data_IF_199417560746
#
_entry.id   IF_199417560746
#
_cell.length_a   1.000
_cell.length_b   1.000
_cell.length_c   1.000
_cell.angle_alpha   90.00
_cell.angle_beta   90.00
_cell.angle_gamma   90.00
#
_symmetry.space_group_name_H-M   'P 1'
#
loop_
_entity.id
_entity.type
_entity.pdbx_description
1 polymer ?
#
# COMPACT_ATOMS: atom_id res chain seq x y z
N UNK A 1 -0.14 -14.94 15.00
CA UNK A 1 0.06 -14.57 13.67
C UNK A 1 0.65 -13.29 13.52
N UNK A 2 1.89 -13.17 13.21
CA UNK A 2 2.52 -11.66 13.36
C UNK A 2 1.70 -10.61 12.64
N UNK A 3 1.83 -9.54 13.11
CA UNK A 3 1.46 -8.28 12.59
C UNK A 3 2.22 -7.87 11.63
N UNK A 4 1.84 -7.25 10.71
CA UNK A 4 2.57 -6.47 9.43
C UNK A 4 4.01 -5.54 9.86
N UNK A 5 3.64 -4.94 10.93
CA UNK A 5 4.86 -4.52 12.04
C UNK A 5 5.47 -5.08 12.38
N UNK A 6 5.46 -6.05 12.71
CA UNK A 6 6.53 -7.21 13.45
C UNK A 6 7.07 -7.88 12.50
N UNK A 7 6.58 -8.28 11.07
CA UNK A 7 7.29 -8.65 9.36
C UNK A 7 7.90 -7.24 9.26
N UNK A 8 7.67 -6.65 8.79
CA UNK A 8 8.38 -5.45 8.29
C UNK A 8 9.98 -4.84 9.04
N UNK A 9 9.86 -5.24 10.61
CA UNK A 9 10.52 -4.43 11.06
C UNK A 9 12.17 -5.96 11.14
N UNK A 10 11.53 -7.05 10.51
CA UNK A 10 12.51 -8.00 10.23
C UNK A 10 12.88 -8.77 8.41
N UNK A 11 12.12 -7.49 7.71
CA UNK A 11 12.18 -8.02 6.37
C UNK A 11 13.47 -6.69 5.70
N UNK A 12 14.06 -7.09 4.87
CA UNK A 12 15.81 -6.29 4.46
C UNK A 12 15.01 -4.88 3.54
N UNK A 13 15.59 -4.44 3.65
CA UNK A 13 15.68 -2.69 3.53
C UNK A 13 15.41 -2.13 2.16
N UNK A 14 15.34 -3.54 1.00
CA UNK A 14 15.22 -3.40 0.00
C UNK A 14 13.17 -3.98 -0.55
N UNK A 15 13.22 -4.49 0.61
CA UNK A 15 11.64 -5.02 0.94
C UNK A 15 11.02 -3.98 1.56
N UNK A 16 11.46 -3.22 2.25
CA UNK A 16 10.77 -1.89 2.91
C UNK A 16 10.60 -0.58 1.83
N UNK A 17 11.27 -0.96 1.56
CA UNK A 17 11.76 0.48 0.71
C UNK A 17 10.22 -0.06 -0.49
N UNK A 18 10.25 -1.11 -1.01
CA UNK A 18 8.97 -1.85 -2.22
C UNK A 18 7.86 -1.75 -1.21
N UNK A 19 7.88 -1.94 -0.07
CA UNK A 19 6.16 -1.78 0.64
C UNK A 19 5.74 -0.13 0.74
N UNK A 20 6.60 0.32 0.72
CA UNK A 20 6.36 1.75 0.72
C UNK A 20 5.77 2.19 -0.62
N UNK A 21 6.42 1.96 -1.86
CA UNK A 21 5.93 2.01 -2.78
C UNK A 21 4.69 1.43 -3.19
N UNK A 22 4.43 0.08 -3.08
CA UNK A 22 3.25 -0.69 -3.17
C UNK A 22 2.36 0.00 -2.36
N UNK A 23 2.67 0.37 -1.06
CA UNK A 23 1.88 1.05 0.12
C UNK A 23 0.80 2.42 -0.71
N UNK A 24 2.09 2.64 -1.24
CA UNK A 24 1.29 4.28 -2.11
C UNK A 24 0.57 3.95 -3.41
N UNK A 25 1.32 2.91 -4.01
CA UNK A 25 0.50 2.44 -5.65
C UNK A 25 -0.77 1.58 -5.49
N UNK A 26 -1.30 1.29 -4.17
CA UNK A 26 -2.54 1.05 -3.66
C UNK A 26 -3.48 2.01 -3.37
N UNK A 27 -2.89 2.92 -2.48
CA UNK A 27 -3.68 4.06 -2.47
C UNK A 27 -4.15 4.57 -3.54
N UNK A 28 -3.15 5.47 -4.50
CA UNK A 28 -3.96 5.89 -5.78
C UNK A 28 -4.63 4.90 -6.23
N UNK A 29 -4.53 3.19 -7.08
CA UNK A 29 -5.71 2.57 -7.39
C UNK A 29 -7.03 2.64 -6.45
N UNK A 30 -6.87 3.32 -5.08
CA UNK A 30 -8.00 3.37 -4.63
C UNK A 30 -8.88 4.59 -4.85
N UNK A 31 -7.84 5.83 -5.13
CA UNK A 31 -7.95 7.04 -5.14
C UNK A 31 -8.95 7.07 -6.79
N UNK A 32 -8.42 6.44 -7.96
CA UNK A 32 -8.75 6.10 -9.10
C UNK A 32 -10.06 5.43 -9.08
N UNK A 33 -10.10 4.71 -8.03
CA UNK A 33 -11.66 3.91 -8.15
C UNK A 33 -12.44 4.81 -7.38
N UNK A 34 -12.17 5.35 -6.80
CA UNK A 34 -13.39 6.52 -6.20
C UNK A 34 -13.79 7.40 -7.20
N UNK A 35 -13.14 7.96 -7.96
CA UNK A 35 -12.86 8.89 -8.74
C UNK A 35 -13.80 8.42 -10.02
N UNK A 36 -13.49 7.12 -10.32
CA UNK A 36 -14.14 6.60 -11.81
C UNK A 36 -15.39 6.22 -11.46
N UNK A 37 -16.15 6.06 -9.74
CA UNK A 37 -17.01 5.90 -9.53
C UNK A 37 -18.22 7.16 -9.29
N UNK A 38 -17.64 7.96 -8.72
CA UNK A 38 -17.95 9.19 -9.00
C UNK A 38 -18.36 9.88 -10.33
N UNK A 39 -18.87 10.77 -10.33
CA UNK A 39 -19.09 11.31 -11.86
C UNK A 39 -18.26 12.81 -12.23
N UNK A 40 -17.28 12.52 -11.64
CA UNK A 40 -16.28 13.28 -11.81
C UNK A 40 -14.58 13.15 -12.21
N UNK A 41 -14.31 13.54 -13.27
CA UNK A 41 -12.95 12.82 -13.93
C UNK A 41 -11.64 13.49 -13.20
N UNK A 42 -10.56 12.78 -13.50
CA UNK A 42 -9.23 13.08 -12.80
C UNK A 42 -8.79 14.59 -13.45
N UNK A 43 -9.08 15.10 -14.25
CA UNK A 43 -8.73 16.52 -14.43
C UNK A 43 -9.66 16.99 -14.36
N UNK A 44 -10.30 17.03 -13.02
CA UNK A 44 -11.10 18.16 -12.24
C UNK A 44 -11.05 18.05 -10.50
N UNK A 45 -9.33 17.65 -10.59
CA UNK A 45 -8.58 18.08 -9.48
C UNK A 45 -7.54 18.10 -9.68
N UNK A 46 -6.65 19.21 -8.81
CA UNK A 46 -5.46 19.38 -9.00
C UNK A 46 -4.62 17.86 -8.56
N UNK A 47 -2.97 18.78 -8.42
CA UNK A 47 -2.38 18.00 -7.89
C UNK A 47 -2.38 18.07 -6.24
N UNK A 48 -2.39 18.91 -5.82
CA UNK A 48 -2.73 18.96 -4.55
C UNK A 48 -3.98 18.57 -3.97
N UNK A 49 -4.72 18.83 -4.23
CA UNK A 49 -5.84 17.88 -4.09
C UNK A 49 -5.95 16.05 -4.29
N UNK A 50 -5.20 16.05 -5.67
CA UNK A 50 -4.80 14.18 -6.03
C UNK A 50 -4.02 14.02 -4.68
N UNK A 51 -2.92 14.59 -4.21
CA UNK A 51 -1.64 14.20 -3.45
C UNK A 51 -2.40 14.17 -2.06
N UNK A 52 -3.48 15.37 -1.44
CA UNK A 52 -4.38 15.08 -0.28
C UNK A 52 -5.22 13.71 -0.44
N UNK A 53 -5.88 13.34 -1.60
CA UNK A 53 -6.65 12.17 -1.52
C UNK A 53 -5.73 11.07 -0.92
N UNK A 54 -4.92 10.72 -1.88
CA UNK A 54 -3.92 9.77 -2.18
C UNK A 54 -3.43 9.94 -0.50
N UNK A 55 -2.85 10.48 0.02
CA UNK A 55 -2.10 10.72 1.17
C UNK A 55 -3.24 10.02 2.80
N UNK A 56 -4.57 10.45 2.95
CA UNK A 56 -5.46 10.06 3.08
C UNK A 56 -5.91 8.79 3.34
N UNK A 57 -5.91 8.08 1.74
CA UNK A 57 -6.32 6.60 1.32
C UNK A 57 -4.77 5.87 1.93
N UNK A 58 -3.64 6.35 1.48
CA UNK A 58 -2.20 5.79 2.41
C UNK A 58 -2.47 5.40 4.04
N UNK A 59 -3.29 6.65 4.26
CA UNK A 59 -3.18 6.21 5.81
C UNK A 59 -4.40 5.64 6.48
N UNK A 60 -5.11 5.14 5.54
CA UNK A 60 -6.31 4.57 6.07
C UNK A 60 -6.30 3.22 5.65
N UNK A 61 -5.26 2.62 4.79
CA UNK A 61 -4.87 1.18 4.71
C UNK A 61 -5.04 0.32 5.63
N UNK A 62 -5.95 -0.76 5.61
CA UNK A 62 -5.79 -1.45 7.07
C UNK A 62 -4.82 -2.29 6.38
N UNK A 63 -4.97 -2.66 8.54
CA UNK A 63 -3.56 -3.80 9.16
C UNK A 63 -3.76 -4.80 7.88
N UNK A 64 -4.77 -5.21 7.26
CA UNK A 64 -4.80 -6.63 6.70
C UNK A 64 -4.18 -6.57 5.51
N UNK A 65 -4.46 -5.38 4.69
CA UNK A 65 -4.19 -4.63 3.58
C UNK A 65 -2.51 -4.65 3.25
N UNK A 66 -2.08 -4.34 4.66
CA UNK A 66 -0.64 -4.31 4.47
C UNK A 66 0.12 -4.67 4.79
N UNK A 67 -0.76 -6.18 5.34
CA UNK A 67 0.02 -7.78 5.49
C UNK A 67 -0.22 -8.25 4.23
N UNK A 68 -0.81 -8.14 2.99
CA UNK A 68 -1.32 -8.64 1.98
C UNK A 68 -0.05 -8.23 1.38
N UNK A 69 0.26 -6.94 0.99
CA UNK A 69 1.05 -6.29 0.64
C UNK A 69 2.37 -6.95 0.36
N UNK A 70 2.70 -6.64 2.29
CA UNK A 70 4.35 -7.21 2.41
C UNK A 70 4.20 -8.66 2.77
N UNK A 71 3.46 -9.51 2.37
CA UNK A 71 3.21 -10.87 1.83
C UNK A 71 3.45 -11.60 0.49
N UNK A 72 3.40 -10.88 -0.52
CA UNK A 72 3.64 -10.83 -1.85
C UNK A 72 4.65 -10.02 -2.32
N UNK A 73 5.01 -9.55 -1.07
CA UNK A 73 6.25 -9.11 -1.55
C UNK A 73 7.26 -10.41 -1.34
N UNK A 74 7.19 -10.56 -0.08
CA UNK A 74 7.95 -11.47 0.34
C UNK A 74 7.83 -12.84 -0.54
N UNK A 75 6.83 -13.13 -1.05
CA UNK A 75 6.59 -14.44 -2.24
C UNK A 75 7.70 -13.95 -3.42
N UNK A 76 7.35 -12.96 -3.82
CA UNK A 76 8.27 -12.11 -5.36
C UNK A 76 9.75 -12.27 -4.51
N UNK A 77 10.13 -12.10 -3.65
CA UNK A 77 11.48 -12.70 -2.79
C UNK A 77 12.26 -13.94 -2.59
N UNK A 78 11.13 -14.93 -2.51
CA UNK A 78 11.39 -16.05 -2.01
C UNK A 78 11.75 -16.06 0.03
N UNK A 79 10.99 -15.44 0.20
CA UNK A 79 11.00 -14.93 1.83
C UNK A 79 10.07 -14.76 2.84
N UNK A 80 8.73 -15.70 1.99
CA UNK A 80 7.90 -15.87 2.46
C UNK A 80 8.02 -17.07 4.12
N UNK A 81 8.60 -17.10 4.17
CA UNK A 81 9.12 -17.68 5.62
C UNK A 81 9.40 -16.67 6.55
N UNK A 82 9.26 -15.49 6.72
CA UNK A 82 9.12 -14.51 7.00
C UNK A 82 7.61 -14.09 7.52
N UNK A 83 6.74 -14.43 6.93
CA UNK A 83 5.60 -14.06 7.04
C UNK A 83 4.63 -15.18 7.92
N UNK A 84 5.48 -16.23 8.19
CA UNK A 84 4.72 -17.81 9.19
C UNK A 84 5.34 -17.62 10.43
N UNK A 85 6.28 -16.28 10.90
CA UNK A 85 6.53 -16.10 12.49
C UNK A 85 5.41 -15.47 13.39
#
# INVERSE_FOLDING_TARGET
MATYEEILEKVPQSVKDKFLIKKRERAIEIVKDKISKSAKNLTDFDDDEMEGMIADEERKLSGDQLKTILVTLLTMEGLTYLAEL
#
